data_IF_785705137133
#
_entry.id   IF_785705137133
#
_cell.length_a   1.000
_cell.length_b   1.000
_cell.length_c   1.000
_cell.angle_alpha   90.00
_cell.angle_beta   90.00
_cell.angle_gamma   90.00
#
_symmetry.space_group_name_H-M   'P 1'
#
loop_
_entity.id
_entity.type
_entity.pdbx_description
1 polymer ?
#
# COMPACT_ATOMS: atom_id res chain seq x y z
N UNK A 1 14.36 18.14 -18.49
CA UNK A 1 13.52 18.07 -17.31
C UNK A 1 14.33 18.70 -15.99
N UNK A 2 13.54 20.07 -16.06
CA UNK A 2 14.17 21.33 -15.15
C UNK A 2 13.73 20.52 -13.76
N UNK A 3 14.89 20.52 -12.91
CA UNK A 3 14.65 20.05 -11.39
C UNK A 3 13.85 21.12 -10.71
N UNK A 4 12.52 20.93 -10.27
CA UNK A 4 12.35 22.33 -9.22
C UNK A 4 13.25 22.33 -8.28
N UNK A 5 13.98 23.06 -7.69
CA UNK A 5 14.22 23.06 -6.56
C UNK A 5 13.33 22.93 -5.00
N UNK A 6 14.38 22.71 -3.96
CA UNK A 6 13.54 22.23 -2.45
C UNK A 6 12.93 23.01 -1.87
N UNK A 7 11.34 22.91 -2.33
CA UNK A 7 9.99 23.46 -1.92
C UNK A 7 10.47 23.97 -0.53
N UNK A 8 10.52 22.96 0.25
CA UNK A 8 10.73 22.82 1.92
C UNK A 8 11.91 22.38 2.45
N UNK A 9 13.10 21.83 2.02
CA UNK A 9 14.15 21.45 2.28
C UNK A 9 14.79 21.86 3.51
N UNK A 10 14.97 22.75 3.63
CA UNK A 10 15.38 24.27 4.69
C UNK A 10 14.69 23.79 6.24
N UNK A 11 13.13 24.07 5.88
CA UNK A 11 11.49 23.46 6.66
C UNK A 11 11.78 22.12 7.40
N UNK A 12 12.25 21.63 6.42
CA UNK A 12 11.66 19.88 6.69
C UNK A 12 13.31 18.93 7.39
N UNK A 13 14.20 20.10 7.39
CA UNK A 13 15.74 19.77 8.29
C UNK A 13 16.06 20.06 9.48
N UNK A 14 15.04 21.14 9.39
CA UNK A 14 15.04 21.79 10.56
C UNK A 14 14.20 21.07 12.01
N UNK A 15 12.99 20.46 11.19
CA UNK A 15 12.06 19.52 11.97
C UNK A 15 12.52 18.46 13.26
N UNK A 16 12.13 18.39 13.89
CA UNK A 16 12.48 17.29 15.31
C UNK A 16 11.24 16.43 15.56
N UNK A 17 11.55 15.13 16.11
CA UNK A 17 10.46 14.05 16.22
C UNK A 17 9.64 14.85 17.45
N UNK A 18 8.15 14.85 16.81
CA UNK A 18 7.47 15.60 18.08
C UNK A 18 7.01 17.31 17.85
N UNK A 19 7.55 17.80 16.40
CA UNK A 19 7.52 19.11 16.21
C UNK A 19 6.32 19.23 15.35
N UNK A 20 5.62 20.52 15.01
CA UNK A 20 4.67 20.45 14.26
C UNK A 20 5.16 21.68 13.34
N UNK A 21 4.98 21.72 12.00
CA UNK A 21 5.45 22.79 10.86
C UNK A 21 3.75 22.80 10.03
N UNK A 22 3.51 24.15 9.92
CA UNK A 22 2.52 24.48 9.08
C UNK A 22 3.61 24.96 7.92
N UNK A 23 3.01 24.55 6.75
CA UNK A 23 3.27 24.81 5.28
C UNK A 23 2.15 25.10 4.58
N UNK A 24 2.13 26.60 3.64
CA UNK A 24 1.29 27.26 2.82
C UNK A 24 1.72 26.79 1.48
N UNK A 25 0.57 26.53 0.64
CA UNK A 25 1.00 26.11 -0.71
C UNK A 25 -0.16 26.74 -1.47
N UNK A 26 0.63 27.05 -2.68
CA UNK A 26 -0.36 28.22 -2.91
C UNK A 26 -0.84 28.14 -4.71
N UNK A 27 -1.34 26.31 -4.66
CA UNK A 27 -1.67 25.90 -6.03
C UNK A 27 -2.28 24.76 -5.38
N UNK A 28 -3.45 24.24 -6.68
CA UNK A 28 -3.72 22.97 -6.12
C UNK A 28 -2.75 21.70 -6.40
N UNK A 29 -1.95 21.66 -7.83
CA UNK A 29 -0.97 21.07 -8.09
C UNK A 29 0.29 21.06 -7.92
N UNK A 30 0.67 22.02 -6.76
CA UNK A 30 1.79 21.71 -5.88
C UNK A 30 1.76 21.49 -4.70
N UNK A 31 0.75 20.71 -4.58
CA UNK A 31 0.61 19.73 -3.12
C UNK A 31 1.32 18.22 -3.23
N UNK A 32 0.91 18.06 -4.64
CA UNK A 32 1.70 16.48 -5.13
C UNK A 32 3.13 16.90 -4.76
N UNK A 33 3.93 17.80 -5.78
CA UNK A 33 4.57 18.13 -5.94
C UNK A 33 5.71 18.26 -4.79
N UNK A 34 5.01 18.86 -4.13
CA UNK A 34 5.96 19.49 -2.80
C UNK A 34 5.68 17.80 -1.15
N UNK A 35 4.70 17.33 -2.00
CA UNK A 35 4.67 15.81 -0.71
C UNK A 35 5.61 15.11 -1.15
N UNK A 36 5.70 15.21 -3.09
CA UNK A 36 6.67 13.80 -3.32
C UNK A 36 8.10 14.00 -3.51
N UNK A 37 8.28 15.84 -3.63
CA UNK A 37 10.13 16.35 -2.96
C UNK A 37 10.29 15.83 -1.44
N UNK A 38 9.54 16.13 -0.52
CA UNK A 38 9.71 16.03 1.15
C UNK A 38 9.71 14.32 1.15
N UNK A 39 8.83 13.62 0.31
CA UNK A 39 9.18 11.85 0.76
C UNK A 39 10.11 11.80 0.16
N UNK A 40 10.52 12.31 -1.00
CA UNK A 40 12.63 12.30 -1.73
C UNK A 40 13.23 12.41 -0.79
N UNK A 41 12.91 13.44 -0.13
CA UNK A 41 14.18 13.44 1.79
C UNK A 41 14.25 12.68 2.09
N UNK A 42 12.99 12.24 2.98
CA UNK A 42 13.02 11.85 3.77
C UNK A 42 13.14 10.16 3.47
N UNK A 43 12.90 9.94 2.44
CA UNK A 43 13.75 8.81 1.65
C UNK A 43 14.96 8.72 2.02
N UNK A 44 15.70 9.51 1.29
CA UNK A 44 16.99 9.98 1.22
C UNK A 44 18.18 9.58 2.81
N UNK A 45 16.88 9.89 3.78
CA UNK A 45 17.03 9.82 5.41
C UNK A 45 16.91 8.36 6.05
N UNK A 46 15.80 7.66 5.40
CA UNK A 46 15.85 6.34 5.49
C UNK A 46 14.71 6.20 6.35
N UNK A 47 13.75 7.23 6.34
CA UNK A 47 12.37 7.77 6.75
C UNK A 47 11.30 7.38 5.72
N UNK A 48 10.27 7.12 6.31
CA UNK A 48 8.82 6.99 5.55
C UNK A 48 7.60 8.50 5.64
N UNK A 49 6.43 8.42 4.79
CA UNK A 49 6.17 9.74 4.81
C UNK A 49 4.73 9.24 4.88
N UNK A 50 3.90 9.52 6.03
CA UNK A 50 2.61 9.15 5.87
C UNK A 50 1.54 10.25 5.74
N UNK A 51 1.06 10.39 4.77
CA UNK A 51 0.19 11.62 4.31
C UNK A 51 -1.44 10.96 4.55
N UNK A 52 -2.10 12.08 5.51
CA UNK A 52 -3.06 11.91 6.09
C UNK A 52 -4.25 12.73 5.21
N UNK A 53 -4.95 12.49 4.50
CA UNK A 53 -5.84 13.57 3.35
C UNK A 53 -7.28 14.13 4.24
N UNK A 54 -7.46 15.45 4.44
CA UNK A 54 -8.94 15.61 5.49
C UNK A 54 -9.69 14.88 4.29
N UNK A 55 -9.37 15.19 3.20
CA UNK A 55 -11.01 14.89 2.18
C UNK A 55 -10.31 13.39 1.50
N UNK A 56 -11.22 12.44 1.61
CA UNK A 56 -10.90 10.80 1.21
C UNK A 56 -10.73 10.66 -0.53
N UNK A 57 -11.19 11.82 -1.22
CA UNK A 57 -10.84 12.12 -2.69
C UNK A 57 -9.79 12.52 -2.91
N UNK A 58 -8.49 12.79 -2.24
CA UNK A 58 -7.15 13.36 -2.92
C UNK A 58 -6.52 11.98 -2.08
N UNK A 59 -7.13 11.05 -1.89
CA UNK A 59 -6.09 10.04 -2.01
C UNK A 59 -5.85 9.23 -3.25
N UNK A 60 -7.02 8.81 -3.76
CA UNK A 60 -6.29 8.28 -4.85
C UNK A 60 -5.81 9.39 -5.97
N UNK A 61 -5.98 11.25 -5.63
CA UNK A 61 -5.80 12.13 -6.79
C UNK A 61 -4.20 11.91 -6.53
N UNK A 62 -3.86 11.74 -5.28
CA UNK A 62 -2.25 12.01 -5.32
C UNK A 62 -1.18 10.93 -5.32
N UNK A 63 -1.67 9.90 -5.42
CA UNK A 63 -1.29 8.58 -5.67
C UNK A 63 -1.12 8.49 -7.32
N UNK A 64 -1.97 9.09 -8.29
CA UNK A 64 -1.87 9.13 -9.29
C UNK A 64 -0.73 10.50 -9.39
N UNK A 65 -0.85 11.52 -8.86
CA UNK A 65 -0.11 13.05 -9.14
C UNK A 65 1.35 12.73 -8.40
N UNK A 66 1.71 12.44 -7.37
CA UNK A 66 3.10 12.07 -6.55
C UNK A 66 4.14 11.40 -7.24
N UNK A 67 3.43 10.63 -8.71
CA UNK A 67 4.61 9.47 -9.29
C UNK A 67 5.61 10.26 -11.06
N UNK A 68 4.02 11.22 -10.81
CA UNK A 68 4.30 12.06 -12.36
C UNK A 68 5.96 12.86 -12.05
N UNK A 69 6.12 13.66 -10.60
CA UNK A 69 6.96 14.36 -10.17
C UNK A 69 8.21 14.01 -9.74
N UNK A 70 7.97 12.66 -9.27
CA UNK A 70 9.25 11.64 -8.85
C UNK A 70 8.53 9.98 -8.84
N UNK A 71 8.71 9.84 -10.29
CA UNK A 71 8.50 8.13 -10.66
C UNK A 71 9.32 7.07 -10.07
N UNK A 72 10.25 7.43 -9.08
CA UNK A 72 11.12 6.73 -8.01
C UNK A 72 10.72 5.94 -6.74
N UNK A 73 9.37 7.22 -6.09
CA UNK A 73 9.00 6.76 -5.12
C UNK A 73 8.29 5.67 -5.52
N UNK A 74 7.95 4.79 -4.45
CA UNK A 74 6.55 3.97 -4.11
C UNK A 74 5.83 4.24 -3.24
N UNK A 75 4.85 5.11 -3.97
CA UNK A 75 3.47 5.86 -3.47
C UNK A 75 2.35 4.90 -3.13
N UNK A 76 2.07 4.35 -1.67
CA UNK A 76 0.69 3.41 -1.43
C UNK A 76 -0.55 3.85 -1.03
N UNK A 77 -1.92 4.06 -1.51
CA UNK A 77 -2.54 4.26 -0.90
C UNK A 77 -3.24 2.95 0.34
N UNK A 78 -3.64 3.70 1.10
CA UNK A 78 -4.49 2.50 2.27
C UNK A 78 -5.95 2.81 1.83
N UNK A 79 -6.62 2.27 1.25
CA UNK A 79 -7.88 2.14 1.11
C UNK A 79 -8.87 2.27 1.93
N UNK A 80 -9.97 2.98 2.46
CA UNK A 80 -10.96 2.85 3.35
C UNK A 80 -11.85 1.49 3.24
N UNK A 81 -11.94 0.82 3.85
CA UNK A 81 -13.19 -0.32 4.00
C UNK A 81 -14.33 0.27 3.10
N UNK A 82 -14.81 0.94 2.76
CA UNK A 82 -16.21 1.39 2.14
C UNK A 82 -17.66 0.23 2.60
N UNK A 83 -17.29 -0.08 3.63
CA UNK A 83 -18.52 -0.56 4.58
C UNK A 83 -18.25 -0.22 5.87
N UNK A 84 -19.65 -0.20 6.20
CA UNK A 84 -19.40 0.27 8.11
C UNK A 84 -19.01 -1.01 8.77
N UNK A 85 -18.65 -1.00 10.31
CA UNK A 85 -18.88 -1.83 10.93
C UNK A 85 -20.18 -2.17 11.30
N UNK A 86 -20.38 -3.65 11.26
CA UNK A 86 -21.88 -4.18 11.42
C UNK A 86 -22.70 -3.99 10.10
N UNK A 87 -22.12 -3.24 8.96
CA UNK A 87 -23.19 -4.03 7.82
C UNK A 87 -23.19 -5.35 7.45
N UNK A 88 -24.56 -4.99 7.04
CA UNK A 88 -24.65 -6.37 6.47
C UNK A 88 -23.45 -7.26 4.68
N UNK A 89 -23.56 -5.94 4.54
CA UNK A 89 -22.40 -6.88 3.42
C UNK A 89 -20.76 -6.81 3.60
N UNK A 90 -20.13 -7.54 3.45
CA UNK A 90 -18.52 -8.05 3.66
C UNK A 90 -17.60 -6.83 3.02
N UNK A 91 -16.56 -5.99 3.17
CA UNK A 91 -15.75 -5.58 2.04
C UNK A 91 -15.31 -6.71 0.98
N UNK A 92 -15.50 -6.09 -0.18
CA UNK A 92 -14.55 -6.43 -1.22
C UNK A 92 -13.30 -7.33 -0.74
N UNK A 93 -13.05 -8.76 -1.57
CA UNK A 93 -11.50 -9.34 -1.34
C UNK A 93 -10.46 -8.36 -1.71
N UNK A 94 -10.97 -7.66 -2.91
CA UNK A 94 -9.42 -6.54 -3.63
C UNK A 94 -9.43 -5.66 -2.38
N UNK A 95 -10.14 -5.20 -2.12
CA UNK A 95 -10.09 -4.27 -1.01
C UNK A 95 -9.31 -4.81 0.38
N UNK A 96 -9.52 -5.67 0.79
CA UNK A 96 -8.69 -6.59 1.88
C UNK A 96 -7.41 -6.65 1.62
N UNK A 97 -7.19 -6.96 0.18
CA UNK A 97 -5.76 -7.65 -0.40
C UNK A 97 -4.82 -6.32 -0.49
N UNK A 98 -5.86 -5.36 -0.77
CA UNK A 98 -5.36 -3.75 -1.23
C UNK A 98 -4.95 -3.30 0.00
N UNK A 99 -5.67 -3.19 1.20
CA UNK A 99 -5.10 -2.74 2.44
C UNK A 99 -3.97 -3.33 3.48
N UNK A 100 -4.48 -5.07 3.45
CA UNK A 100 -2.98 -5.82 3.92
C UNK A 100 -1.85 -5.41 3.23
N UNK A 101 -1.49 -5.58 1.40
CA UNK A 101 -0.47 -5.23 0.53
C UNK A 101 -0.02 -4.15 1.38
N UNK A 102 -0.41 -2.71 0.99
CA UNK A 102 0.19 -1.76 2.09
C UNK A 102 0.51 -1.74 3.41
N UNK A 103 -0.33 -1.96 4.43
CA UNK A 103 0.22 -2.50 5.88
C UNK A 103 1.40 -2.98 5.58
N UNK A 104 1.26 -4.23 5.10
CA UNK A 104 3.03 -4.70 4.87
C UNK A 104 3.96 -4.34 4.73
N UNK A 105 3.75 -3.43 3.40
CA UNK A 105 4.92 -2.26 2.56
C UNK A 105 5.06 -1.16 4.20
N UNK A 106 4.29 -1.11 4.73
CA UNK A 106 4.53 0.12 5.67
C UNK A 106 5.59 -0.61 7.06
N UNK A 107 5.52 -2.05 7.26
CA UNK A 107 6.03 -2.61 8.34
C UNK A 107 7.60 -3.19 7.84
N UNK A 108 7.36 -3.21 6.48
CA UNK A 108 8.62 -4.14 5.61
C UNK A 108 9.82 -3.38 6.08
N UNK A 109 10.90 -4.22 6.56
CA UNK A 109 11.96 -3.65 7.18
C UNK A 109 13.24 -3.13 5.77
N UNK A 110 12.77 -3.66 4.75
CA UNK A 110 13.45 -3.27 3.19
C UNK A 110 12.24 -3.21 2.26
N UNK A 111 12.59 -2.65 1.54
CA UNK A 111 11.96 -2.68 0.32
C UNK A 111 10.54 -2.05 0.10
N UNK A 112 10.43 -1.51 1.38
CA UNK A 112 8.66 -0.91 1.69
C UNK A 112 8.66 0.23 1.15
N UNK A 113 6.98 0.89 1.12
CA UNK A 113 6.64 1.98 0.42
C UNK A 113 7.21 3.15 1.25
N UNK A 114 7.66 4.38 0.45
CA UNK A 114 8.00 5.09 0.53
C UNK A 114 7.25 6.05 1.18
N UNK A 115 6.43 6.67 0.65
CA UNK A 115 4.58 6.97 0.98
C UNK A 115 3.37 6.48 1.30
N UNK A 116 3.12 6.67 2.28
CA UNK A 116 1.43 5.74 2.40
C UNK A 116 0.47 6.98 2.30
N UNK A 117 -0.60 7.03 1.62
CA UNK A 117 -1.53 7.61 1.41
C UNK A 117 -2.82 7.32 1.89
N UNK A 118 -3.32 7.97 2.68
CA UNK A 118 -4.78 7.22 3.75
C UNK A 118 -5.77 8.95 4.11
N UNK A 119 -7.06 8.55 4.19
CA UNK A 119 -7.66 9.32 4.67
C UNK A 119 -7.92 9.65 6.39
N UNK A 120 -8.22 10.50 6.84
CA UNK A 120 -8.22 10.55 8.14
C UNK A 120 -9.27 10.27 8.75
N UNK A 121 -10.94 9.70 8.38
CA UNK A 121 -10.98 8.48 8.60
C UNK A 121 -10.76 6.99 8.48
N UNK A 122 -10.00 7.16 7.24
CA UNK A 122 -9.64 5.73 7.49
C UNK A 122 -8.06 5.03 8.42
N UNK A 123 -7.12 6.78 8.71
CA UNK A 123 -6.42 6.71 9.57
C UNK A 123 -6.91 6.15 11.03
N UNK A 124 -7.93 6.93 11.51
CA UNK A 124 -8.41 6.60 12.98
C UNK A 124 -9.52 5.13 12.77
N UNK A 125 -9.64 4.72 11.84
CA UNK A 125 -9.71 3.13 12.31
C UNK A 125 -9.08 2.16 12.87
N UNK A 126 -9.13 0.98 13.57
CA UNK A 126 -8.00 0.13 13.67
C UNK A 126 -7.53 -0.89 12.92
N UNK A 127 -6.72 -0.67 13.24
CA UNK A 127 -5.45 -1.63 12.10
C UNK A 127 -5.15 -3.02 12.58
N UNK A 128 -4.91 -4.06 12.27
CA UNK A 128 -4.42 -5.50 12.26
C UNK A 128 -3.35 -5.37 12.88
N UNK A 129 -2.74 -6.37 13.89
CA UNK A 129 -1.61 -5.96 14.50
C UNK A 129 -0.74 -6.64 13.55
N UNK A 130 0.64 -5.90 13.78
CA UNK A 130 1.58 -6.80 12.44
C UNK A 130 1.88 -7.80 12.38
N UNK A 131 1.98 -8.40 13.57
CA UNK A 131 2.38 -10.06 13.38
C UNK A 131 0.80 -10.85 12.56
N UNK A 132 -0.08 -10.25 12.71
CA UNK A 132 -1.27 -10.77 11.63
C UNK A 132 -0.91 -10.36 10.34
N UNK A 133 -0.58 -9.50 9.94
CA UNK A 133 0.03 -8.82 8.50
C UNK A 133 1.03 -9.20 8.26
N UNK A 134 1.60 -9.92 8.77
CA UNK A 134 3.04 -10.92 8.60
C UNK A 134 2.73 -12.14 8.19
N UNK A 135 1.79 -13.03 9.26
CA UNK A 135 1.29 -14.15 9.37
C UNK A 135 0.64 -13.97 8.02
N UNK A 136 -0.08 -13.20 7.17
CA UNK A 136 -1.29 -13.72 6.01
C UNK A 136 -0.88 -13.11 4.90
N UNK A 137 0.60 -12.72 4.83
CA UNK A 137 0.48 -12.15 3.75
C UNK A 137 1.64 -13.02 3.49
N UNK A 138 1.97 -13.44 1.91
CA UNK A 138 2.60 -14.26 0.95
C UNK A 138 3.40 -13.56 0.00
N UNK A 139 4.30 -13.61 -0.22
CA UNK A 139 4.95 -13.35 -1.39
C UNK A 139 5.97 -14.76 -1.89
N UNK A 140 5.82 -14.91 -3.00
CA UNK A 140 6.77 -15.53 -3.79
C UNK A 140 7.49 -15.04 -4.90
N UNK A 141 8.65 -15.73 -5.30
CA UNK A 141 10.00 -15.14 -5.80
C UNK A 141 9.79 -16.00 -7.31
N UNK A 142 10.14 -15.99 -8.07
CA UNK A 142 10.20 -16.42 -9.36
C UNK A 142 11.30 -17.56 -8.96
N UNK A 143 11.22 -18.92 -9.68
CA UNK A 143 12.11 -19.89 -9.30
C UNK A 143 12.12 -20.16 -7.90
N UNK A 144 11.17 -20.03 -6.69
CA UNK A 144 11.28 -20.25 -5.99
C UNK A 144 10.73 -21.67 -5.85
N UNK A 145 11.05 -23.05 -5.08
CA UNK A 145 10.70 -24.19 -4.76
C UNK A 145 9.80 -24.23 -3.60
N UNK A 146 8.39 -24.30 -3.79
CA UNK A 146 7.20 -24.12 -2.43
C UNK A 146 7.10 -25.49 -3.10
N UNK A 147 6.85 -26.08 -1.75
CA UNK A 147 5.65 -27.39 -1.23
C UNK A 147 4.33 -27.75 -1.19
N UNK A 148 3.79 -28.05 -2.39
CA UNK A 148 2.82 -27.23 -2.70
C UNK A 148 1.50 -27.56 -1.22
N UNK A 149 1.92 -29.05 -0.94
CA UNK A 149 0.61 -29.39 0.86
C UNK A 149 1.52 -28.25 1.28
N UNK A 150 2.12 -27.78 1.89
CA UNK A 150 2.42 -26.95 3.12
C UNK A 150 1.95 -25.58 2.87
N UNK A 151 2.03 -25.41 1.43
CA UNK A 151 1.05 -24.02 0.70
C UNK A 151 -0.12 -24.29 1.37
N UNK A 152 -0.96 -25.37 0.19
CA UNK A 152 -2.36 -25.62 0.91
C UNK A 152 -2.79 -25.16 2.57
N UNK A 153 -1.71 -25.61 3.44
CA UNK A 153 -2.13 -25.63 4.69
C UNK A 153 -1.76 -24.00 5.25
N UNK A 154 -1.31 -23.20 4.63
CA UNK A 154 -0.75 -22.01 5.19
C UNK A 154 -1.72 -21.10 4.44
N UNK A 155 -2.31 -21.30 2.91
CA UNK A 155 -3.25 -20.53 2.72
C UNK A 155 -4.58 -21.14 3.12
N UNK A 156 -5.06 -21.93 3.65
CA UNK A 156 -6.51 -22.46 4.36
C UNK A 156 -6.66 -21.97 5.82
N UNK A 157 -5.29 -21.61 6.43
CA UNK A 157 -4.84 -20.92 7.89
C UNK A 157 -5.32 -19.77 7.37
N UNK A 158 -4.95 -19.06 6.60
CA UNK A 158 -5.11 -17.67 6.12
C UNK A 158 -6.70 -17.33 5.69
N UNK A 159 -7.63 -18.44 5.22
CA UNK A 159 -8.78 -18.37 5.39
C UNK A 159 -8.73 -18.25 3.64
N UNK A 160 -8.14 -19.02 2.35
CA UNK A 160 -8.49 -18.91 1.44
C UNK A 160 -9.24 -20.23 1.55
N UNK A 161 -10.38 -20.08 0.46
CA UNK A 161 -10.71 -21.33 -0.05
C UNK A 161 -10.38 -22.28 -1.26
N UNK A 162 -9.94 -23.45 -1.31
CA UNK A 162 -9.69 -23.90 -2.24
C UNK A 162 -11.03 -24.22 -2.79
N UNK A 163 -10.49 -24.11 -4.66
CA UNK A 163 -11.75 -24.09 -5.25
C UNK A 163 -10.85 -24.92 -6.26
N UNK A 164 -12.42 -25.88 -7.32
CA UNK A 164 -11.73 -26.47 -8.32
C UNK A 164 -11.70 -25.87 -9.74
N UNK A 165 -12.17 -24.45 -9.89
CA UNK A 165 -11.63 -23.61 -10.74
C UNK A 165 -11.85 -22.02 -10.05
N UNK A 166 -11.02 -21.34 -10.91
CA UNK A 166 -11.46 -19.98 -10.70
C UNK A 166 -11.82 -18.86 -12.18
N UNK A 167 -13.28 -18.73 -11.49
CA UNK A 167 -14.38 -18.07 -12.78
C UNK A 167 -14.01 -16.82 -12.72
N UNK A 168 -12.83 -16.14 -12.45
CA UNK A 168 -12.50 -14.49 -13.08
C UNK A 168 -10.86 -14.53 -12.60
N UNK A 169 -10.39 -13.37 -13.15
CA UNK A 169 -8.90 -13.15 -12.30
C UNK A 169 -9.41 -12.21 -11.67
N UNK A 170 -8.32 -12.32 -10.86
CA UNK A 170 -8.74 -11.27 -9.57
C UNK A 170 -8.84 -11.95 -8.35
N UNK A 171 -9.13 -12.94 -8.17
CA UNK A 171 -9.88 -13.81 -6.96
C UNK A 171 -8.87 -14.10 -6.43
N UNK A 172 -8.08 -13.55 -5.45
CA UNK A 172 -7.48 -13.85 -4.70
C UNK A 172 -7.34 -14.52 -3.45
N UNK A 173 -8.60 -15.05 -3.21
CA UNK A 173 -9.14 -15.72 -2.26
C UNK A 173 -9.50 -16.98 -3.13
N UNK A 174 -8.73 -17.41 -3.98
CA UNK A 174 -9.43 -18.49 -4.08
C UNK A 174 -7.97 -19.40 -4.59
N UNK A 175 -7.57 -20.55 -4.54
CA UNK A 175 -6.51 -21.21 -4.65
C UNK A 175 -7.24 -22.30 -5.30
N UNK A 176 -6.94 -22.05 -6.55
CA UNK A 176 -7.42 -23.11 -7.45
C UNK A 176 -6.32 -24.10 -7.52
N UNK A 177 -6.08 -25.94 -7.64
CA UNK A 177 -5.13 -26.91 -8.06
C UNK A 177 -6.30 -27.33 -8.98
N UNK A 178 -5.22 -27.04 -10.44
CA UNK A 178 -5.89 -26.83 -11.66
C UNK A 178 -4.44 -28.91 -11.92
N UNK A 179 -4.75 -29.72 -12.61
CA UNK A 179 -4.11 -30.49 -12.54
C UNK A 179 -3.74 -30.78 -13.99
N UNK A 180 -4.00 -29.87 -15.13
CA UNK A 180 -3.80 -29.22 -16.18
C UNK A 180 -3.09 -27.74 -16.72
N UNK A 181 -2.16 -27.63 -15.75
CA UNK A 181 -1.75 -26.28 -16.70
C UNK A 181 -0.32 -25.81 -15.28
N UNK A 182 0.57 -26.14 -15.63
CA UNK A 182 2.16 -25.86 -15.42
C UNK A 182 1.78 -24.04 -16.33
N UNK A 183 1.33 -23.53 -16.31
CA UNK A 183 1.13 -21.73 -16.77
C UNK A 183 0.66 -21.11 -15.49
N UNK A 184 1.73 -20.46 -15.61
CA UNK A 184 2.24 -18.77 -15.11
C UNK A 184 1.24 -18.11 -14.59
N UNK A 185 1.65 -18.20 -13.34
CA UNK A 185 0.68 -16.80 -12.33
C UNK A 185 1.06 -15.45 -13.45
N UNK A 186 -0.04 -14.88 -13.64
CA UNK A 186 0.10 -14.02 -14.52
C UNK A 186 1.42 -12.59 -13.91
N UNK A 187 1.92 -11.93 -14.40
CA UNK A 187 2.42 -10.72 -13.85
C UNK A 187 1.90 -9.96 -13.18
N UNK A 188 1.42 -9.72 -11.78
CA UNK A 188 1.16 -8.43 -11.58
C UNK A 188 2.21 -7.58 -11.39
N UNK A 189 1.71 -6.58 -12.14
CA UNK A 189 2.62 -5.27 -12.96
C UNK A 189 2.94 -4.42 -11.35
#
# INVERSE_FOLDING_TARGET
>A
MTSLGPIFADDLARIKPGDRLRLTISAQTSDAAALAQAALEARARGERVLVVCADPADVPRLAQEMPWFEPKLDVRPLPDWETLPYDVLSPQEELVSERLEALYRLTAPTGGADVLLTSAVTASQRLSPVSYIGANTFFFHQGEQISLTTLQKRLAAAGYANVKQVLAAGXXXXXCRSRQHRRRFPHGV
#
